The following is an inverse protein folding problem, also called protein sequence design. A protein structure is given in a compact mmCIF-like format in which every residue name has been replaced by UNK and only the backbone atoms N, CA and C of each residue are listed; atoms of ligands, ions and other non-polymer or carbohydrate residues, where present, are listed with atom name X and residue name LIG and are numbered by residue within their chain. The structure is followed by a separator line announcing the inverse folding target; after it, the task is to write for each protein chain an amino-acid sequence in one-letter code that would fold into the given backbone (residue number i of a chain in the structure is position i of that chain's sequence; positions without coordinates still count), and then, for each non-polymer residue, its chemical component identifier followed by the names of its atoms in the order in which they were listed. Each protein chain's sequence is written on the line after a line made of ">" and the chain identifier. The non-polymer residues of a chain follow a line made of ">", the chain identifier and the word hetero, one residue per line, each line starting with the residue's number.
data_IF_187253729892
#
_entry.id   IF_187253729892
#
_cell.length_a   1.000
_cell.length_b   1.000
_cell.length_c   1.000
_cell.angle_alpha   90.00
_cell.angle_beta   90.00
_cell.angle_gamma   90.00
#
_symmetry.space_group_name_H-M   'P 1'
#
loop_
_entity.id
_entity.type
_entity.pdbx_description
1 polymer ?
#
# COMPACT_ATOMS: atom_id res chain seq x y z
N UNK A 1 -8.51 -2.09 7.32
CA UNK A 1 -6.91 -2.02 6.35
C UNK A 1 -6.71 -1.07 6.25
N UNK A 2 -5.42 -0.53 6.60
CA UNK A 2 -4.61 0.59 6.25
C UNK A 2 -3.61 0.25 5.67
N UNK A 3 -3.33 0.86 4.32
CA UNK A 3 -2.15 0.71 3.71
C UNK A 3 -0.64 2.37 3.77
N UNK A 4 0.18 2.08 3.87
CA UNK A 4 1.17 3.17 4.37
C UNK A 4 2.46 3.37 3.23
N UNK A 5 2.90 4.30 3.92
CA UNK A 5 4.47 4.56 3.59
C UNK A 5 5.21 4.25 4.15
N UNK A 6 6.32 3.90 3.99
CA UNK A 6 7.20 3.26 5.11
C UNK A 6 7.30 4.64 6.30
N UNK A 7 7.21 5.87 5.99
CA UNK A 7 7.41 6.92 6.89
C UNK A 7 6.31 7.21 7.91
N UNK A 8 5.19 6.96 7.32
CA UNK A 8 4.02 7.10 8.14
C UNK A 8 3.50 6.67 9.33
N UNK A 9 4.14 5.49 9.36
CA UNK A 9 3.39 4.05 10.52
C UNK A 9 3.25 4.92 11.67
N UNK A 10 4.71 5.55 11.84
CA UNK A 10 5.15 6.20 13.39
C UNK A 10 4.21 7.44 13.65
N UNK A 11 3.80 8.17 12.64
CA UNK A 11 2.72 9.64 12.71
C UNK A 11 0.91 8.28 13.11
N UNK A 12 1.39 7.48 12.69
CA UNK A 12 -0.48 6.59 12.75
C UNK A 12 -0.56 5.77 14.00
N UNK A 13 0.58 5.03 14.48
CA UNK A 13 0.68 4.83 15.66
C UNK A 13 -0.37 4.71 16.72
N UNK A 14 -0.45 5.79 17.20
CA UNK A 14 -0.64 6.33 18.58
C UNK A 14 -2.78 5.95 17.98
N UNK A 15 -2.68 6.22 16.85
CA UNK A 15 -4.34 6.08 16.27
C UNK A 15 -4.53 4.40 16.14
N UNK A 16 -3.33 3.78 15.49
CA UNK A 16 -3.83 2.40 15.12
C UNK A 16 -3.88 1.56 17.28
N UNK A 17 -3.05 2.29 17.86
CA UNK A 17 -3.25 1.72 19.27
C UNK A 17 -4.67 2.22 19.96
N UNK A 18 -5.00 3.22 19.40
CA UNK A 18 -6.80 3.13 20.00
C UNK A 18 -7.95 2.51 19.39
N UNK A 19 -7.37 1.62 18.39
CA UNK A 19 -8.31 0.94 17.49
C UNK A 19 -8.91 -0.58 18.28
N UNK A 20 -10.00 -0.19 18.80
CA UNK A 20 -10.56 -1.85 19.69
C UNK A 20 -10.73 -2.78 19.10
N UNK A 21 -11.15 -2.23 17.37
CA UNK A 21 -12.02 -3.55 16.68
C UNK A 21 -10.52 -4.36 15.63
N UNK A 22 -10.81 -5.40 15.22
CA UNK A 22 -10.17 -6.19 14.24
C UNK A 22 -9.24 -4.84 13.05
N UNK A 23 -8.03 -4.80 12.88
CA UNK A 23 -7.08 -4.03 11.80
C UNK A 23 -6.08 -4.55 11.50
N UNK A 24 -5.40 -4.51 10.13
CA UNK A 24 -4.40 -4.78 9.56
C UNK A 24 -3.61 -3.39 9.02
N UNK A 25 -2.64 -2.95 9.34
CA UNK A 25 -2.09 -2.47 8.85
C UNK A 25 -0.46 -2.45 8.21
N UNK A 26 -0.72 -2.12 6.70
CA UNK A 26 0.37 -2.90 6.03
C UNK A 26 1.29 -1.33 5.26
N UNK A 27 2.20 -1.62 5.07
CA UNK A 27 3.02 -1.34 4.42
C UNK A 27 3.61 -1.25 3.06
N UNK A 28 3.77 -0.33 1.97
CA UNK A 28 4.25 -0.67 0.55
C UNK A 28 5.76 -0.31 0.52
N UNK A 29 6.28 -0.87 0.77
CA UNK A 29 8.27 -0.89 0.75
C UNK A 29 8.47 0.16 -0.60
N UNK A 30 9.28 0.84 0.20
CA UNK A 30 10.37 1.77 -1.24
C UNK A 30 9.00 3.13 -1.58
N UNK A 31 8.10 2.69 -1.04
CA UNK A 31 6.60 3.87 -1.83
C UNK A 31 7.06 5.12 -0.64
N UNK A 32 7.06 6.60 -1.19
CA UNK A 32 6.43 7.55 -0.56
C UNK A 32 4.60 7.98 -0.89
N UNK A 33 4.06 8.93 -0.07
CA UNK A 33 2.85 9.54 -0.03
C UNK A 33 2.28 9.42 -1.54
N UNK A 34 2.60 9.72 -2.48
CA UNK A 34 2.21 9.88 -3.91
C UNK A 34 2.24 8.60 -4.25
N UNK A 35 3.25 7.15 -4.01
CA UNK A 35 2.77 6.15 -4.28
C UNK A 35 1.27 5.82 -4.62
N UNK A 36 0.44 6.39 -3.61
CA UNK A 36 -0.82 6.13 -3.37
C UNK A 36 -1.75 7.13 -4.56
N UNK A 37 -1.27 7.75 -5.61
CA UNK A 37 -2.11 8.51 -6.38
C UNK A 37 -2.00 8.35 -7.59
N UNK A 38 -2.07 8.87 -8.55
CA UNK A 38 -1.96 8.72 -10.07
C UNK A 38 -0.70 8.97 -10.29
N UNK A 39 -0.09 9.63 -9.07
CA UNK A 39 1.44 10.51 -9.49
C UNK A 39 2.61 9.26 -9.53
N UNK A 40 1.74 8.00 -9.61
CA UNK A 40 3.17 6.92 -9.82
C UNK A 40 2.95 6.65 -10.92
N UNK A 41 2.20 6.80 -11.76
CA UNK A 41 2.12 6.26 -12.86
C UNK A 41 2.40 7.73 -13.85
N UNK A 42 1.77 8.39 -13.21
CA UNK A 42 2.92 9.72 -14.21
C UNK A 42 3.81 10.05 -14.30
N UNK A 43 4.84 9.66 -12.71
CA UNK A 43 6.34 10.12 -12.59
C UNK A 43 6.88 8.72 -13.31
N UNK A 44 6.29 7.23 -13.68
CA UNK A 44 6.42 6.50 -14.52
C UNK A 44 6.94 6.93 -15.96
N UNK A 45 5.87 7.60 -16.65
CA UNK A 45 5.81 8.03 -18.10
C UNK A 45 6.66 9.20 -18.13
N UNK A 46 6.74 10.25 -16.96
CA UNK A 46 8.07 11.41 -16.98
C UNK A 46 9.33 11.06 -17.67
N UNK A 47 9.16 9.79 -16.58
CA UNK A 47 11.15 9.27 -17.12
C UNK A 47 11.36 8.49 -18.18
N UNK A 48 9.95 7.78 -18.51
CA UNK A 48 10.10 7.44 -19.88
C UNK A 48 10.42 8.43 -21.22
N UNK A 49 9.47 9.09 -20.99
CA UNK A 49 9.56 10.52 -22.23
C UNK A 49 10.52 11.32 -22.08
N UNK A 50 10.91 12.24 -20.77
CA UNK A 50 11.37 12.95 -20.73
C UNK A 50 12.59 13.05 -19.06
N UNK A 51 13.61 12.19 -19.82
CA UNK A 51 14.04 11.67 -18.40
C UNK A 51 14.85 12.60 -18.14
N UNK A 52 15.10 14.09 -18.61
CA UNK A 52 15.90 15.39 -18.17
C UNK A 52 15.27 16.12 -17.80
N UNK A 53 14.04 15.90 -17.17
CA UNK A 53 13.07 17.08 -16.81
C UNK A 53 13.14 17.67 -15.53
N UNK A 54 14.06 16.20 -14.69
CA UNK A 54 14.27 16.45 -13.08
C UNK A 54 13.39 15.68 -12.13
N UNK A 55 14.15 15.51 -11.81
CA UNK A 55 13.10 14.53 -10.29
C UNK A 55 11.55 15.12 -10.36
N UNK A 56 10.87 14.40 -10.87
CA UNK A 56 9.21 14.03 -10.48
C UNK A 56 8.88 14.26 -8.99
N UNK A 57 8.06 14.60 -8.36
CA UNK A 57 7.69 14.60 -6.96
C UNK A 57 7.63 12.75 -7.24
N UNK A 58 8.54 12.32 -6.24
CA UNK A 58 8.59 10.96 -6.44
C UNK A 58 7.65 10.24 -5.67
N UNK A 59 7.14 9.29 -6.21
CA UNK A 59 6.25 8.24 -5.60
C UNK A 59 7.06 7.42 -4.89
N UNK A 60 8.63 7.52 -4.41
CA UNK A 60 10.02 6.40 -3.92
C UNK A 60 10.04 5.86 -5.23
N UNK A 61 11.37 4.63 -4.60
CA UNK A 61 11.52 4.16 -5.77
C UNK A 61 11.23 2.77 -6.16
N UNK A 62 9.40 2.22 -5.67
CA UNK A 62 8.82 1.64 -6.00
C UNK A 62 8.21 1.42 -7.16
N UNK A 63 8.20 0.54 -8.04
CA UNK A 63 7.79 0.12 -9.15
C UNK A 63 6.01 0.30 -9.36
N UNK A 64 5.96 1.11 -10.45
CA UNK A 64 4.76 1.67 -10.46
C UNK A 64 3.65 0.28 -10.83
N UNK A 65 3.78 -0.62 -11.47
CA UNK A 65 2.71 -1.70 -11.65
C UNK A 65 3.19 -2.65 -10.20
N UNK A 66 3.83 -2.46 -9.71
CA UNK A 66 4.29 -3.55 -8.89
C UNK A 66 3.13 -2.56 -7.22
N UNK A 67 3.08 -1.43 -7.59
CA UNK A 67 2.26 -0.64 -6.26
C UNK A 67 0.93 -0.80 -6.40
N UNK A 68 0.74 -0.16 -7.55
CA UNK A 68 -0.90 -0.09 -8.20
C UNK A 68 -1.13 -1.71 -8.37
N UNK A 69 -1.08 -2.92 -8.45
CA UNK A 69 -1.05 -4.16 -8.51
C UNK A 69 -1.47 -4.35 -6.90
N UNK A 70 -0.57 -4.22 -6.60
CA UNK A 70 -0.71 -4.56 -4.44
C UNK A 70 -1.66 -3.77 -4.35
N UNK A 71 -1.66 -2.50 -4.27
CA UNK A 71 -2.94 -1.37 -4.15
C UNK A 71 -4.11 -2.56 -4.55
N UNK A 72 -4.54 -2.33 -5.74
CA UNK A 72 -5.70 -3.15 -6.20
C UNK A 72 -5.78 -4.48 -5.29
N UNK A 73 -5.34 -5.26 -5.69
CA UNK A 73 -5.08 -6.88 -4.91
C UNK A 73 -5.78 -6.54 -3.40
N UNK A 74 -5.23 -5.70 -2.55
CA UNK A 74 -5.58 -5.53 -1.46
C UNK A 74 -7.31 -5.32 -0.94
N UNK A 75 -7.15 -4.29 -1.65
CA UNK A 75 -9.14 -3.49 -1.79
C UNK A 75 -9.48 -4.43 -2.87
N UNK A 76 -9.56 -5.21 -3.65
CA UNK A 76 -10.47 -6.36 -4.00
C UNK A 76 -10.28 -7.34 -3.04
N UNK A 77 -9.39 -8.16 -2.11
CA UNK A 77 -9.26 -8.97 -1.36
C UNK A 77 -10.42 -8.23 -0.24
N UNK A 78 -10.63 -7.34 0.29
CA UNK A 78 -10.90 -6.15 1.20
C UNK A 78 -12.63 -6.15 0.96
N UNK A 79 -13.05 -5.57 -0.40
CA UNK A 79 -14.67 -5.62 -0.30
C UNK A 79 -15.14 -7.36 -0.92
N UNK A 80 -14.34 -8.07 -1.40
CA UNK A 80 -14.69 -9.50 -1.28
C UNK A 80 -14.72 -10.07 -0.36
N UNK A 81 -14.37 -10.36 0.51
CA UNK A 81 -14.27 -10.95 2.55
C UNK A 81 -14.84 -10.36 3.07
N UNK A 82 -15.52 -8.65 2.96
CA UNK A 82 -15.91 -8.34 3.72
C UNK A 82 -17.74 -7.89 3.49
N UNK A 83 -17.52 -7.59 2.50
CA UNK A 83 -18.91 -7.46 1.31
C UNK A 83 -19.46 -8.81 0.75
N UNK A 84 -18.79 -9.33 0.08
CA UNK A 84 -19.19 -11.17 -0.77
C UNK A 84 -18.74 -12.18 0.60
N UNK A 85 -18.10 -11.98 1.37
CA UNK A 85 -17.79 -12.91 2.42
C UNK A 85 -17.07 -14.01 1.88
N UNK A 86 -16.45 -13.66 0.74
CA UNK A 86 -14.99 -14.42 0.12
C UNK A 86 -14.11 -14.44 0.56
N UNK A 87 -13.02 -15.42 1.31
CA UNK A 87 -11.91 -15.76 1.90
C UNK A 87 -10.68 -15.06 1.29
N UNK A 88 -10.02 -13.98 1.64
CA UNK A 88 -8.97 -13.80 1.18
C UNK A 88 -7.61 -14.27 1.06
N UNK A 89 -6.85 -14.86 0.67
CA UNK A 89 -5.22 -15.01 1.24
C UNK A 89 -4.32 -14.00 1.26
N UNK A 90 -4.46 -12.84 1.18
CA UNK A 90 -4.06 -11.19 1.44
C UNK A 90 -4.57 -10.97 2.78
N UNK A 91 -5.52 -11.18 3.57
CA UNK A 91 -6.38 -10.96 4.48
C UNK A 91 -5.57 -11.32 6.31
N UNK A 92 -6.05 -10.62 7.30
CA UNK A 92 -5.63 -11.66 8.59
C UNK A 92 -6.10 -12.82 8.97
N UNK A 93 -4.67 -13.44 9.23
CA UNK A 93 -5.53 -14.84 9.40
C UNK A 93 -4.51 -15.64 8.29
N UNK A 94 -4.19 -15.24 6.89
CA UNK A 94 -3.51 -15.77 6.07
C UNK A 94 -1.99 -14.90 6.11
N UNK A 95 -1.20 -16.02 6.17
CA UNK A 95 0.07 -15.88 6.23
C UNK A 95 0.99 -14.77 4.62
N UNK A 96 0.29 -15.02 3.70
CA UNK A 96 0.83 -14.45 2.24
C UNK A 96 0.45 -13.18 2.26
N UNK A 97 1.52 -12.53 2.30
CA UNK A 97 1.67 -11.18 1.49
C UNK A 97 2.31 -11.02 0.26
N UNK A 98 2.33 -9.84 -0.35
CA UNK A 98 2.62 -9.78 -1.37
C UNK A 98 4.13 -9.03 -1.87
N UNK A 99 5.05 -8.92 -2.56
CA UNK A 99 6.33 -9.25 -2.33
C UNK A 99 6.86 -7.25 -2.03
N UNK A 100 5.79 -5.96 -2.55
CA UNK A 100 6.02 -5.06 -2.25
C UNK A 100 5.33 -4.50 -0.64
N UNK A 101 4.72 -5.47 0.01
CA UNK A 101 4.23 -5.33 1.30
C UNK A 101 4.51 -5.86 2.05
N UNK A 102 4.40 -4.97 3.38
CA UNK A 102 4.76 -5.55 4.77
C UNK A 102 3.85 -5.64 5.51
N UNK A 103 3.26 -6.69 6.21
CA UNK A 103 2.57 -6.49 7.65
C UNK A 103 3.38 -5.52 8.56
N UNK A 104 2.73 -4.43 9.21
CA UNK A 104 3.72 -3.52 10.19
C UNK A 104 2.78 -3.56 11.25
N UNK A 105 1.73 -3.58 11.39
CA UNK A 105 0.99 -3.72 12.82
C UNK A 105 -0.66 -4.82 11.96
N UNK A 106 -0.98 -5.44 13.41
CA UNK A 106 -2.64 -6.36 12.81
C UNK A 106 -3.13 -6.60 14.26
N UNK A 107 -4.37 -6.87 14.39
CA UNK A 107 -5.31 -7.78 15.74
C UNK A 107 -6.50 -8.02 14.56
N UNK A 108 -6.56 -9.12 14.99
CA UNK A 108 -8.13 -9.77 14.18
C UNK A 108 -7.93 -11.20 14.36
#
# INVERSE_FOLDING_TARGET
>A
MIMLDPGAFAYFRPFVRRLTGPYLVLQLDASRHDAFTDGVWLSALVRLVAPGLGPAPAPGSVNASAAVGAESAYLDAFFETYLNGQPSSLLPGQPRTLPVVKVVARRG
#
